data_IF_120760103866
#
_entry.id   IF_120760103866
#
_cell.length_a   1.000
_cell.length_b   1.000
_cell.length_c   1.000
_cell.angle_alpha   90.00
_cell.angle_beta   90.00
_cell.angle_gamma   90.00
#
_symmetry.space_group_name_H-M   'P 1'
#
loop_
_entity.id
_entity.type
_entity.pdbx_description
1 polymer ?
#
# COMPACT_ATOMS: atom_id res chain seq x y z
N UNK A 1 6.55 51.58 58.71
CA UNK A 1 5.73 52.35 58.10
C UNK A 1 6.41 51.90 56.36
N UNK A 2 5.96 51.64 55.10
CA UNK A 2 4.72 50.26 54.98
C UNK A 2 5.90 49.67 53.98
N UNK A 3 5.67 48.32 53.91
CA UNK A 3 4.55 47.26 53.31
C UNK A 3 4.21 47.88 51.63
N UNK A 4 4.97 47.13 50.58
CA UNK A 4 4.48 45.87 50.24
C UNK A 4 5.18 45.51 48.57
N UNK A 5 5.72 44.19 48.99
CA UNK A 5 6.39 43.51 47.91
C UNK A 5 5.13 42.99 47.30
N UNK A 6 5.14 43.25 45.58
CA UNK A 6 4.20 42.75 44.64
C UNK A 6 5.21 41.65 44.15
N UNK A 7 4.84 40.31 43.86
CA UNK A 7 4.97 39.57 43.03
C UNK A 7 4.17 38.88 42.07
N UNK A 8 4.51 39.31 41.19
CA UNK A 8 3.39 39.15 39.86
C UNK A 8 3.62 37.79 39.47
N UNK A 9 2.85 36.93 39.76
CA UNK A 9 2.82 34.79 39.68
C UNK A 9 1.81 35.16 38.54
N UNK A 10 2.82 35.18 37.00
CA UNK A 10 2.28 34.95 35.63
C UNK A 10 1.79 33.47 35.04
N UNK A 11 0.49 33.32 35.54
CA UNK A 11 -0.09 31.70 34.93
C UNK A 11 0.25 31.88 33.65
N UNK A 12 1.36 31.13 33.05
CA UNK A 12 1.28 30.43 32.06
C UNK A 12 0.44 29.50 31.42
N UNK A 13 -0.58 29.44 31.02
CA UNK A 13 -1.29 28.70 30.50
C UNK A 13 -0.32 27.42 29.27
N UNK A 14 0.10 26.50 29.90
CA UNK A 14 0.79 25.80 28.56
C UNK A 14 -0.34 25.25 27.76
N UNK A 15 -0.57 25.24 27.20
CA UNK A 15 -1.31 24.41 26.11
C UNK A 15 -0.93 23.19 25.92
N UNK A 16 -1.31 21.64 26.95
CA UNK A 16 -0.35 20.46 26.82
C UNK A 16 -1.05 20.06 25.16
N UNK A 17 -0.29 20.09 24.17
CA UNK A 17 -0.10 19.54 23.26
C UNK A 17 -0.13 18.04 23.83
N UNK A 18 -1.10 17.05 23.35
CA UNK A 18 -0.56 15.57 23.61
C UNK A 18 1.18 15.39 23.59
N UNK A 19 1.87 15.04 23.92
CA UNK A 19 3.07 14.19 24.23
C UNK A 19 2.82 12.61 23.41
N UNK A 20 2.24 12.38 22.02
CA UNK A 20 2.04 11.46 21.40
C UNK A 20 2.46 12.07 20.38
N UNK A 21 3.67 10.92 19.68
CA UNK A 21 3.70 11.32 17.80
C UNK A 21 5.18 12.38 17.57
N UNK A 22 6.11 12.30 18.40
CA UNK A 22 7.72 13.07 18.35
C UNK A 22 7.91 11.62 17.75
N UNK A 23 7.34 11.41 16.68
CA UNK A 23 8.57 9.97 16.20
C UNK A 23 9.19 10.88 15.07
N UNK A 24 10.32 10.77 14.95
CA UNK A 24 11.01 10.94 14.10
C UNK A 24 10.54 11.72 12.92
N UNK A 25 10.53 12.64 11.86
CA UNK A 25 9.92 13.12 10.92
C UNK A 25 10.47 12.40 9.81
N UNK A 26 10.03 11.35 9.68
CA UNK A 26 9.35 10.70 8.28
C UNK A 26 8.67 11.04 7.69
N UNK A 27 8.79 11.59 6.79
CA UNK A 27 7.40 11.99 5.95
C UNK A 27 6.28 10.74 6.32
N UNK A 28 5.32 11.21 6.03
CA UNK A 28 4.25 10.38 5.85
C UNK A 28 4.31 9.39 4.95
N UNK A 29 4.04 8.36 4.49
CA UNK A 29 4.45 7.97 3.18
C UNK A 29 3.18 6.10 3.26
N UNK A 30 2.81 6.81 2.63
CA UNK A 30 1.61 5.15 2.04
C UNK A 30 2.15 4.07 1.73
N UNK A 31 3.27 4.07 0.89
CA UNK A 31 3.85 2.97 0.74
C UNK A 31 3.42 1.96 -0.12
N UNK A 32 2.99 0.65 0.50
CA UNK A 32 2.04 -0.34 0.09
C UNK A 32 0.86 -0.66 0.35
N UNK A 33 0.17 0.82 0.42
CA UNK A 33 -0.94 0.91 0.76
C UNK A 33 -1.84 0.27 -0.92
N UNK A 34 -2.97 -1.24 -0.85
CA UNK A 34 -3.55 -1.34 -2.32
C UNK A 34 -4.53 -0.67 -2.68
N UNK A 35 -4.17 0.60 -3.17
CA UNK A 35 -5.29 1.15 -4.28
C UNK A 35 -5.55 0.62 -5.32
N UNK A 36 -4.78 -0.18 -5.73
CA UNK A 36 -4.70 -1.03 -7.08
C UNK A 36 -4.74 -2.57 -7.00
N UNK A 37 -6.14 -2.90 -6.48
CA UNK A 37 -6.28 -4.03 -6.17
C UNK A 37 -6.36 -5.51 -7.31
N UNK A 38 -6.49 -4.98 -8.78
CA UNK A 38 -6.13 -5.10 -9.91
C UNK A 38 -4.98 -5.50 -10.53
N UNK A 39 -4.35 -5.13 -9.64
CA UNK A 39 -2.13 -4.81 -10.05
C UNK A 39 -1.36 -5.66 -8.51
N UNK A 40 -1.88 -6.75 -8.82
CA UNK A 40 -0.99 -8.14 -7.55
C UNK A 40 -0.05 -8.01 -7.48
N UNK A 41 1.02 -7.74 -6.35
CA UNK A 41 2.03 -7.65 -6.28
C UNK A 41 2.79 -9.21 -6.73
N UNK A 42 4.29 -9.31 -6.97
CA UNK A 42 4.92 -10.39 -7.53
C UNK A 42 4.63 -11.59 -6.10
N UNK A 43 4.41 -12.58 -6.06
CA UNK A 43 4.63 -13.86 -5.42
C UNK A 43 5.97 -13.61 -4.37
N UNK A 44 5.83 -13.50 -3.06
CA UNK A 44 7.23 -13.12 -2.37
C UNK A 44 7.94 -11.72 -2.21
N UNK A 45 7.29 -10.44 -2.72
CA UNK A 45 7.06 -8.91 -2.81
C UNK A 45 6.82 -8.94 -1.05
N UNK A 46 7.69 -8.67 -0.20
CA UNK A 46 7.03 -7.97 1.10
C UNK A 46 6.53 -6.72 0.65
N UNK A 47 6.66 -6.07 -0.64
CA UNK A 47 5.85 -5.10 -0.75
C UNK A 47 4.55 -4.88 -1.45
N UNK A 48 3.29 -5.27 -0.86
CA UNK A 48 1.90 -5.41 -1.47
C UNK A 48 1.41 -5.15 -2.67
N UNK A 49 2.66 -3.73 -3.57
CA UNK A 49 2.13 -3.13 -4.43
C UNK A 49 3.17 -3.83 -5.65
N UNK A 50 2.65 -4.45 -6.65
CA UNK A 50 3.35 -4.40 -7.93
C UNK A 50 4.33 -3.62 -8.89
N UNK A 51 4.16 -2.42 -8.71
CA UNK A 51 4.93 -1.31 -9.36
C UNK A 51 5.38 -0.26 -8.19
N UNK A 52 6.80 -0.47 -7.70
CA UNK A 52 7.09 -0.06 -7.26
C UNK A 52 7.23 2.03 -7.23
N UNK A 53 7.00 3.11 -6.06
CA UNK A 53 6.53 4.12 -6.08
C UNK A 53 5.26 4.43 -6.76
N UNK A 54 4.59 3.60 -7.15
CA UNK A 54 2.93 3.65 -8.05
C UNK A 54 2.66 4.95 -7.45
N UNK A 55 2.28 4.21 -5.95
CA UNK A 55 1.24 5.39 -5.04
C UNK A 55 1.77 6.44 -4.71
N UNK A 56 2.74 6.92 -5.46
CA UNK A 56 3.63 8.39 -5.64
C UNK A 56 2.74 9.21 -6.27
N UNK A 57 2.31 8.61 -7.37
CA UNK A 57 1.77 9.15 -8.51
C UNK A 57 0.18 9.72 -8.30
N UNK A 58 -0.28 9.60 -6.59
CA UNK A 58 -1.39 9.97 -6.51
C UNK A 58 -1.05 11.49 -5.64
N UNK A 59 -0.07 11.56 -5.14
CA UNK A 59 0.60 13.24 -4.92
C UNK A 59 -0.16 13.36 -3.64
N UNK A 60 -0.81 12.31 -2.49
CA UNK A 60 -1.82 12.47 -1.88
C UNK A 60 -1.05 13.58 -0.66
N UNK A 61 -1.44 14.55 0.44
CA UNK A 61 -0.79 15.70 0.76
C UNK A 61 -0.64 14.37 2.35
N UNK A 62 -0.17 15.09 2.95
CA UNK A 62 0.07 14.58 4.75
C UNK A 62 -0.66 14.30 5.42
N UNK A 63 -1.51 15.28 5.33
CA UNK A 63 -3.52 14.63 5.97
C UNK A 63 -4.05 13.62 5.67
N UNK A 64 -3.51 13.43 3.86
CA UNK A 64 -4.99 12.67 3.50
C UNK A 64 -4.00 10.85 4.16
N UNK A 65 -2.71 10.90 3.84
CA UNK A 65 -1.96 9.87 4.14
C UNK A 65 -2.07 9.41 5.70
N UNK A 66 -1.84 10.43 6.91
CA UNK A 66 -2.71 10.33 7.90
C UNK A 66 -4.03 9.79 8.54
N UNK A 67 -4.62 10.52 7.44
CA UNK A 67 -6.14 9.67 7.67
C UNK A 67 -6.08 8.28 6.71
N UNK A 68 -5.59 8.01 5.95
CA UNK A 68 -5.49 6.41 5.04
C UNK A 68 -4.99 5.63 6.40
N UNK A 69 -4.01 6.24 7.25
CA UNK A 69 -3.19 5.08 8.23
C UNK A 69 -4.22 4.85 9.41
N UNK A 70 -4.46 5.76 9.21
CA UNK A 70 -5.38 5.62 10.61
C UNK A 70 -7.05 4.93 10.45
N UNK A 71 -7.33 5.10 9.59
CA UNK A 71 -8.62 4.37 8.80
C UNK A 71 -8.12 2.68 8.33
N UNK A 72 -7.15 2.46 8.06
CA UNK A 72 -6.14 1.08 7.91
C UNK A 72 -6.46 0.77 9.58
N UNK A 73 -5.53 1.23 10.80
CA UNK A 73 -5.60 1.08 11.92
C UNK A 73 -6.96 0.56 12.36
N UNK A 74 -7.59 1.60 12.30
CA UNK A 74 -9.23 1.24 13.02
C UNK A 74 -9.82 -0.09 12.61
N UNK A 75 -9.69 -0.37 11.36
CA UNK A 75 -10.54 -1.26 10.51
C UNK A 75 -9.65 -1.99 10.86
N UNK A 76 -8.47 -2.84 9.53
CA UNK A 76 -8.02 -3.84 9.39
C UNK A 76 -6.78 -4.39 10.20
N UNK A 77 -6.45 -3.06 11.00
CA UNK A 77 -5.39 -2.84 12.11
C UNK A 77 -6.43 -3.47 13.40
N UNK A 78 -7.57 -3.66 13.57
CA UNK A 78 -8.12 -3.71 14.91
C UNK A 78 -7.60 -4.85 15.85
N UNK A 79 -7.90 -4.27 16.97
CA UNK A 79 -7.90 -5.29 17.77
C UNK A 79 -8.56 -6.75 17.72
N UNK A 80 -9.94 -6.33 17.65
CA UNK A 80 -10.64 -7.81 16.99
C UNK A 80 -10.19 -8.40 15.78
N UNK A 81 -9.96 -7.94 15.00
CA UNK A 81 -9.68 -8.85 13.28
C UNK A 81 -7.90 -9.44 14.15
N UNK A 82 -7.18 -8.55 14.67
CA UNK A 82 -6.14 -9.32 14.89
C UNK A 82 -6.09 -10.99 15.39
N UNK A 83 -7.11 -10.64 16.84
CA UNK A 83 -7.79 -11.51 17.68
C UNK A 83 -8.36 -12.60 16.62
N UNK A 84 -9.04 -12.19 15.91
CA UNK A 84 -9.38 -13.35 14.90
C UNK A 84 -9.08 -14.02 14.11
N UNK A 85 -7.86 -13.21 13.28
CA UNK A 85 -7.07 -13.40 12.01
C UNK A 85 -5.61 -14.93 12.66
N UNK A 86 -5.79 -14.47 14.38
CA UNK A 86 -4.70 -15.56 15.47
C UNK A 86 -6.04 -16.85 15.49
N UNK A 87 -6.90 -16.71 15.74
CA UNK A 87 -7.70 -17.69 16.39
C UNK A 87 -7.86 -19.09 14.84
N UNK A 88 -7.90 -18.20 13.36
CA UNK A 88 -8.26 -18.42 12.43
C UNK A 88 -7.14 -19.35 11.82
N UNK A 89 -6.12 -19.55 12.66
CA UNK A 89 -4.62 -20.07 11.90
C UNK A 89 -4.67 -21.58 13.06
N UNK A 90 -5.20 -21.96 13.93
CA UNK A 90 -5.17 -22.85 14.59
C UNK A 90 -6.07 -24.03 13.83
N UNK A 91 -5.41 -24.84 13.48
CA UNK A 91 -5.32 -26.34 12.88
C UNK A 91 -6.81 -27.13 12.85
N UNK A 92 -7.30 -26.86 14.26
CA UNK A 92 -8.95 -26.67 14.69
C UNK A 92 -10.09 -26.22 14.55
N UNK A 93 -9.77 -25.08 13.84
CA UNK A 93 -10.94 -24.53 13.72
C UNK A 93 -12.17 -24.55 12.86
N UNK A 94 -13.12 -24.31 13.40
CA UNK A 94 -14.57 -24.76 12.45
C UNK A 94 -14.84 -24.29 11.39
N UNK A 95 -14.92 -24.80 10.20
CA UNK A 95 -15.78 -24.40 8.92
C UNK A 95 -16.57 -22.71 8.99
N UNK A 96 -17.44 -22.57 10.14
CA UNK A 96 -18.37 -21.60 10.64
C UNK A 96 -17.26 -20.57 10.91
N UNK A 97 -16.39 -20.88 12.27
CA UNK A 97 -15.47 -19.79 12.72
C UNK A 97 -14.36 -19.29 11.10
N UNK A 98 -14.22 -20.28 10.40
CA UNK A 98 -13.32 -19.28 9.16
C UNK A 98 -14.60 -18.44 8.28
N UNK A 99 -15.74 -18.90 8.39
CA UNK A 99 -16.08 -18.31 7.19
C UNK A 99 -17.01 -17.08 7.85
N UNK A 100 -17.14 -16.46 9.63
CA UNK A 100 -17.58 -15.88 10.01
C UNK A 100 -16.44 -14.91 10.17
N UNK A 101 -15.17 -15.69 10.23
CA UNK A 101 -13.36 -14.37 10.15
C UNK A 101 -13.72 -14.18 8.68
N UNK A 102 -13.91 -14.74 8.00
CA UNK A 102 -13.45 -14.15 6.52
C UNK A 102 -14.60 -13.54 6.11
N UNK A 103 -15.92 -13.49 7.02
CA UNK A 103 -16.98 -11.87 6.53
C UNK A 103 -16.55 -10.78 6.97
N UNK A 104 -15.87 -11.20 8.66
CA UNK A 104 -15.66 -9.97 9.27
C UNK A 104 -14.19 -9.43 8.42
N UNK A 105 -13.24 -9.49 8.26
CA UNK A 105 -12.23 -9.15 6.98
C UNK A 105 -12.86 -8.38 5.49
N UNK A 106 -13.28 -9.70 5.05
CA UNK A 106 -14.54 -8.48 3.99
C UNK A 106 -15.23 -7.44 4.26
N UNK A 107 -16.06 -7.35 5.38
CA UNK A 107 -16.79 -6.32 6.12
C UNK A 107 -15.50 -5.15 6.37
N UNK A 108 -14.60 -4.86 7.16
CA UNK A 108 -13.23 -4.43 7.34
C UNK A 108 -12.70 -3.85 6.09
N UNK A 109 -12.45 -4.65 5.06
CA UNK A 109 -12.08 -4.27 3.97
C UNK A 109 -12.97 -3.71 3.08
N UNK A 110 -14.32 -4.00 3.26
CA UNK A 110 -15.20 -2.97 2.80
C UNK A 110 -15.68 -1.13 3.27
N UNK A 111 -15.22 -1.47 4.49
CA UNK A 111 -15.33 -0.10 5.55
C UNK A 111 -14.04 1.06 5.29
N UNK A 112 -12.75 0.40 5.11
CA UNK A 112 -11.61 0.73 4.74
C UNK A 112 -11.87 1.47 3.20
N UNK A 113 -12.35 0.99 2.05
CA UNK A 113 -12.37 1.46 1.15
C UNK A 113 -13.57 2.37 1.09
N UNK A 114 -14.62 2.28 1.72
CA UNK A 114 -15.41 3.68 1.92
C UNK A 114 -14.78 4.96 2.45
N UNK A 115 -14.25 4.52 3.77
CA UNK A 115 -13.24 5.61 4.19
C UNK A 115 -12.53 6.07 3.79
N UNK A 116 -11.35 5.44 2.91
CA UNK A 116 -10.54 6.08 1.63
C UNK A 116 -10.98 6.83 0.50
N UNK A 117 -12.37 6.41 -0.13
CA UNK A 117 -13.51 6.98 -1.15
C UNK A 117 -13.66 8.36 -0.87
N UNK A 118 -13.76 8.72 0.53
CA UNK A 118 -14.12 10.06 1.09
C UNK A 118 -12.63 10.97 1.55
N UNK A 119 -11.74 10.43 1.73
CA UNK A 119 -10.38 11.16 1.80
C UNK A 119 -10.01 11.42 0.36
N UNK A 120 -10.04 10.20 -0.77
CA UNK A 120 -9.55 11.22 -2.07
C UNK A 120 -10.17 12.02 -2.66
N UNK A 121 -9.85 12.81 -3.30
CA UNK A 121 -9.85 13.51 -4.37
C UNK A 121 -10.69 13.42 -5.75
N UNK A 122 -11.51 14.04 -6.11
CA UNK A 122 -12.44 13.53 -7.53
C UNK A 122 -10.79 12.93 -8.65
N UNK A 123 -10.06 13.75 -8.59
CA UNK A 123 -9.15 13.94 -9.27
C UNK A 123 -7.96 12.45 -9.27
N UNK A 124 -8.06 12.37 -7.86
CA UNK A 124 -7.26 10.84 -7.34
C UNK A 124 -8.05 10.05 -7.70
N UNK A 125 -9.37 9.78 -7.39
CA UNK A 125 -10.38 8.81 -7.75
C UNK A 125 -10.43 8.25 -9.09
N UNK A 126 -10.09 9.42 -10.59
CA UNK A 126 -10.81 9.51 -11.29
C UNK A 126 -8.80 8.97 -11.83
N UNK A 127 -7.90 9.09 -11.35
CA UNK A 127 -6.12 8.77 -11.69
C UNK A 127 -6.57 7.07 -11.08
N UNK A 128 -6.79 6.84 -10.14
CA UNK A 128 -6.74 5.25 -9.75
C UNK A 128 -7.53 4.12 -10.49
N UNK A 129 -8.80 5.24 -11.30
CA UNK A 129 -9.55 4.12 -12.29
C UNK A 129 -8.91 3.88 -13.47
N UNK A 130 -8.42 5.44 -14.08
CA UNK A 130 -7.55 5.43 -15.29
C UNK A 130 -6.29 4.47 -15.25
N UNK A 131 -5.45 4.30 -14.26
CA UNK A 131 -4.33 3.66 -14.20
C UNK A 131 -5.00 2.03 -13.90
N UNK A 132 -6.35 1.50 -12.96
CA UNK A 132 -6.51 0.40 -13.38
C UNK A 132 -6.96 -0.28 -14.56
N UNK A 133 -7.68 0.67 -15.26
CA UNK A 133 -8.02 0.41 -16.53
C UNK A 133 -6.85 0.20 -17.55
N UNK A 134 -5.66 1.18 -17.49
CA UNK A 134 -4.71 0.95 -18.41
C UNK A 134 -3.49 -0.30 -18.27
N UNK A 135 -3.26 -1.02 -16.32
CA UNK A 135 -3.26 -2.23 -16.35
C UNK A 135 -3.56 -3.14 -17.08
N UNK A 136 -5.61 -2.95 -16.87
CA UNK A 136 -6.02 -4.18 -17.81
C UNK A 136 -5.95 -4.26 -18.86
N UNK A 137 -5.87 -3.37 -19.77
CA UNK A 137 -5.62 -3.15 -21.60
C UNK A 137 -3.81 -3.62 -21.76
N UNK A 138 -2.93 -3.00 -20.82
CA UNK A 138 -1.60 -3.45 -21.07
C UNK A 138 -1.68 -5.37 -21.29
N UNK A 139 -2.31 -5.74 -19.76
CA UNK A 139 -2.97 -7.21 -19.82
C UNK A 139 -3.53 -8.04 -21.07
N UNK A 140 -4.36 -7.38 -21.32
CA UNK A 140 -5.24 -8.26 -22.73
C UNK A 140 -4.64 -7.82 -23.49
N UNK A 141 -3.56 -6.83 -23.73
CA UNK A 141 -2.47 -7.05 -25.31
C UNK A 141 -1.40 -7.72 -25.22
N UNK A 142 -1.05 -8.27 -23.86
CA UNK A 142 -0.16 -9.72 -24.10
C UNK A 142 -0.76 -10.55 -23.94
N UNK A 143 -2.12 -11.22 -23.74
CA UNK A 143 -2.71 -11.95 -22.99
C UNK A 143 -2.70 -12.98 -24.59
N UNK A 144 -3.15 -12.90 -25.89
CA UNK A 144 -2.88 -13.85 -26.30
C UNK A 144 -1.42 -14.99 -27.02
N UNK A 145 -0.95 -13.65 -26.40
CA UNK A 145 1.07 -14.11 -26.80
C UNK A 145 1.38 -15.20 -26.09
N UNK A 146 1.22 -14.51 -24.70
CA UNK A 146 2.13 -15.71 -23.46
C UNK A 146 0.40 -17.25 -23.25
N UNK A 147 -0.93 -16.94 -23.76
CA UNK A 147 -1.42 -17.85 -23.43
C UNK A 147 -1.10 -19.08 -24.61
N UNK A 148 -0.53 -18.85 -25.71
CA UNK A 148 -0.19 -19.57 -27.19
C UNK A 148 1.05 -20.11 -26.35
N UNK A 149 2.02 -19.20 -25.69
CA UNK A 149 3.65 -19.49 -25.14
C UNK A 149 3.30 -20.67 -24.06
N UNK A 150 2.37 -20.43 -22.97
CA UNK A 150 1.91 -21.22 -22.10
C UNK A 150 1.60 -22.73 -22.72
N UNK A 151 0.82 -22.83 -23.77
CA UNK A 151 0.32 -23.89 -24.32
C UNK A 151 0.87 -24.78 -25.01
N UNK A 152 2.37 -24.08 -25.53
CA UNK A 152 3.62 -24.83 -26.28
C UNK A 152 4.30 -25.78 -24.78
N UNK A 153 4.51 -25.30 -23.91
CA UNK A 153 5.33 -25.89 -23.16
C UNK A 153 4.79 -26.99 -21.63
N UNK A 154 5.28 -27.70 -21.46
CA UNK A 154 4.83 -29.20 -21.06
C UNK A 154 4.41 -28.78 -19.61
N UNK A 155 3.46 -29.31 -19.21
CA UNK A 155 2.63 -28.76 -18.07
C UNK A 155 3.27 -29.13 -16.70
N UNK A 156 4.30 -30.20 -17.22
CA UNK A 156 5.22 -30.88 -15.91
C UNK A 156 6.68 -29.93 -15.67
N UNK A 157 6.87 -29.29 -16.56
CA UNK A 157 8.12 -28.56 -16.44
C UNK A 157 8.01 -27.27 -16.27
N UNK A 158 8.14 -27.48 -14.87
CA UNK A 158 8.25 -25.62 -13.72
C UNK A 158 8.43 -24.98 -13.89
N UNK A 159 10.12 -25.61 -14.56
CA UNK A 159 11.12 -24.28 -14.74
C UNK A 159 10.73 -23.82 -15.98
N UNK A 160 10.25 -23.96 -17.31
CA UNK A 160 10.06 -23.73 -18.30
C UNK A 160 8.61 -22.71 -18.11
N UNK A 161 7.67 -23.01 -17.65
CA UNK A 161 6.68 -22.40 -16.81
C UNK A 161 6.64 -21.10 -16.16
N UNK A 162 7.53 -21.62 -15.28
CA UNK A 162 8.14 -19.95 -14.62
C UNK A 162 8.91 -18.88 -14.87
N UNK A 163 9.65 -19.22 -16.36
CA UNK A 163 10.45 -18.59 -17.14
C UNK A 163 9.23 -17.81 -17.76
N UNK A 164 8.34 -18.35 -18.66
CA UNK A 164 6.79 -17.64 -19.44
C UNK A 164 6.27 -16.35 -18.33
N UNK A 165 6.20 -17.34 -17.22
CA UNK A 165 5.43 -16.66 -16.26
C UNK A 165 6.10 -15.10 -15.81
N UNK A 166 7.74 -15.20 -15.55
CA UNK A 166 8.91 -14.21 -15.31
C UNK A 166 9.27 -13.07 -16.67
N UNK A 167 8.68 -14.09 -17.88
CA UNK A 167 8.74 -12.96 -19.06
C UNK A 167 6.98 -12.17 -19.22
N UNK A 168 5.83 -12.82 -19.32
CA UNK A 168 4.88 -12.24 -19.42
C UNK A 168 5.16 -11.07 -18.18
N UNK A 169 5.42 -11.41 -16.96
CA UNK A 169 5.39 -10.25 -15.76
C UNK A 169 6.23 -8.62 -16.01
N UNK A 170 7.40 -9.59 -16.78
CA UNK A 170 8.16 -8.21 -17.08
C UNK A 170 7.67 -7.69 -18.34
N UNK A 171 7.07 -8.01 -19.11
CA UNK A 171 6.77 -7.57 -20.20
C UNK A 171 5.54 -6.50 -19.69
N UNK A 172 4.66 -7.45 -19.10
CA UNK A 172 3.04 -6.28 -18.72
C UNK A 172 4.00 -5.47 -17.80
N UNK A 173 4.76 -5.50 -16.78
CA UNK A 173 5.59 -4.24 -16.15
C UNK A 173 5.79 -3.52 -17.02
N UNK A 174 6.62 -3.44 -18.03
CA UNK A 174 7.19 -2.88 -19.40
C UNK A 174 6.06 -1.90 -19.80
N UNK A 175 4.86 -2.63 -20.63
CA UNK A 175 3.69 -2.06 -21.42
C UNK A 175 3.28 -1.10 -19.81
N UNK A 176 2.40 -1.72 -18.87
CA UNK A 176 1.77 -0.51 -17.63
C UNK A 176 3.03 0.75 -17.58
N UNK A 177 4.05 0.48 -17.73
CA UNK A 177 4.69 1.55 -17.54
C UNK A 177 4.62 2.68 -18.29
N UNK A 178 4.83 2.27 -19.48
CA UNK A 178 4.94 2.61 -20.62
C UNK A 178 3.29 3.63 -21.10
N UNK A 179 2.49 3.03 -21.04
CA UNK A 179 0.97 3.49 -20.90
C UNK A 179 0.38 4.64 -20.02
N UNK A 180 0.77 4.29 -18.65
CA UNK A 180 0.93 5.31 -17.74
C UNK A 180 1.72 6.52 -18.05
N UNK A 181 3.23 6.32 -18.11
CA UNK A 181 3.93 7.43 -18.84
C UNK A 181 3.11 8.71 -19.52
N UNK A 182 2.45 7.87 -20.42
CA UNK A 182 2.06 9.10 -21.76
C UNK A 182 1.32 10.10 -21.12
N UNK A 183 0.52 9.74 -20.28
CA UNK A 183 -0.40 10.62 -19.19
C UNK A 183 0.00 11.84 -17.41
N UNK A 184 1.14 10.78 -17.83
CA UNK A 184 1.52 11.41 -16.05
C UNK A 184 2.33 12.35 -16.31
N UNK A 185 1.66 13.47 -15.23
CA UNK A 185 2.54 14.64 -15.61
C UNK A 185 4.42 14.79 -15.15
N UNK A 186 5.21 15.58 -15.39
CA UNK A 186 6.27 15.83 -15.24
C UNK A 186 6.41 15.05 -13.40
N UNK A 187 6.01 15.91 -12.36
CA UNK A 187 5.89 15.86 -10.99
C UNK A 187 5.44 14.82 -10.99
N UNK A 188 4.06 14.10 -11.19
CA UNK A 188 3.74 12.58 -10.86
C UNK A 188 5.16 11.85 -11.45
N UNK A 189 5.64 11.81 -12.51
CA UNK A 189 6.38 11.17 -12.72
C UNK A 189 7.69 11.00 -11.92
N UNK A 190 8.06 12.08 -11.76
CA UNK A 190 9.76 12.26 -10.72
C UNK A 190 9.07 11.64 -9.82
N UNK A 191 7.86 11.86 -8.94
CA UNK A 191 7.20 11.04 -8.01
C UNK A 191 7.30 9.74 -7.45
N UNK A 192 6.75 9.20 -8.61
CA UNK A 192 7.18 7.50 -8.49
C UNK A 192 8.23 7.02 -8.82
N UNK A 193 9.00 7.91 -9.30
CA UNK A 193 10.91 7.38 -9.55
C UNK A 193 11.36 7.61 -8.16
N UNK A 194 11.34 8.80 -7.44
CA UNK A 194 12.00 8.88 -6.30
C UNK A 194 11.85 8.12 -5.22
N UNK A 195 10.13 7.49 -5.61
CA UNK A 195 9.41 6.70 -4.07
C UNK A 195 9.49 5.40 -4.75
N UNK A 196 10.15 4.61 -5.97
CA UNK A 196 11.09 3.68 -6.53
C UNK A 196 12.44 3.62 -6.15
N UNK A 197 12.64 4.32 -5.85
CA UNK A 197 14.45 4.33 -5.48
C UNK A 197 14.47 4.34 -3.80
N UNK A 198 13.73 4.80 -3.04
CA UNK A 198 13.34 4.64 -1.51
C UNK A 198 12.97 3.70 -1.28
N UNK A 199 12.13 3.26 -2.11
CA UNK A 199 11.74 1.45 -1.75
C UNK A 199 12.37 0.74 -2.04
N UNK A 200 13.62 0.35 -2.47
CA UNK A 200 14.56 -0.25 -3.55
C UNK A 200 15.72 0.05 -2.43
N UNK A 201 15.99 1.17 -2.19
CA UNK A 201 16.88 1.14 -0.93
C UNK A 201 16.45 1.06 0.72
N UNK A 202 15.35 1.07 0.75
CA UNK A 202 14.76 0.30 2.18
C UNK A 202 14.82 -1.41 1.79
N UNK A 203 14.57 -2.04 1.19
CA UNK A 203 14.40 -2.95 1.10
C UNK A 203 15.74 -4.12 0.97
N UNK A 204 16.66 -3.03 0.21
CA UNK A 204 18.28 -3.74 0.27
C UNK A 204 19.26 -3.64 1.62
N UNK A 205 18.44 -2.52 2.89
CA UNK A 205 18.85 -2.45 4.00
C UNK A 205 18.20 -3.48 4.55
N UNK A 206 16.61 -3.70 4.71
CA UNK A 206 16.16 -4.36 5.50
C UNK A 206 16.93 -6.20 5.21
N UNK A 207 17.40 -6.57 3.72
CA UNK A 207 18.29 -7.43 3.83
C UNK A 207 19.36 -7.86 4.35
N UNK A 208 20.06 -6.69 4.40
CA UNK A 208 21.40 -6.52 5.47
C UNK A 208 21.14 -6.52 6.98
N UNK A 209 20.41 -6.34 7.78
CA UNK A 209 19.76 -6.26 8.77
C UNK A 209 19.37 -7.80 9.28
N UNK A 210 18.46 -8.25 8.02
CA UNK A 210 18.25 -9.75 8.11
C UNK A 210 19.31 -10.99 8.40
N UNK A 211 20.80 -10.30 7.57
CA UNK A 211 21.67 -11.44 7.40
C UNK A 211 22.90 -10.91 8.86
N UNK A 212 22.73 -9.78 9.14
CA UNK A 212 23.17 -9.30 10.44
C UNK A 212 22.65 -10.22 11.69
N UNK A 213 21.58 -10.42 11.69
CA UNK A 213 21.07 -11.15 12.95
C UNK A 213 21.14 -12.70 12.49
#
# INVERSE_FOLDING_TARGET
MNTRTLIALGLALTVATPAAFAQKDKKASIGNFPFWPAIKAKAGSNSGQYVPGLNAVLQLTDEQIHKIHEARQETLGSDELKSRATKVKDANVSAAERDAAKAAFDKAQAELTDRVDRILTAEQKALIAKIGATHAEARTALQDEFQNRFATVDKTDAEARKKIQEEFTTKLDAEFLNRINSYLTPAQRAAREKAAEEEKAAAANAVKIKKDK
#
